data_IF_524283661521
#
_entry.id   IF_524283661521
#
_cell.length_a   1.000
_cell.length_b   1.000
_cell.length_c   1.000
_cell.angle_alpha   90.00
_cell.angle_beta   90.00
_cell.angle_gamma   90.00
#
_symmetry.space_group_name_H-M   'P 1'
#
loop_
_entity.id
_entity.type
_entity.pdbx_description
1 polymer ?
#
# COMPACT_ATOMS: atom_id res chain seq x y z
N UNK A 1 -66.53 36.62 -8.19
CA UNK A 1 -64.93 36.71 -9.13
C UNK A 1 -63.89 36.28 -8.40
N UNK A 2 -63.33 34.74 -9.36
CA UNK A 2 -62.54 33.85 -8.96
C UNK A 2 -61.48 34.13 -9.38
N UNK A 3 -60.44 34.31 -8.30
CA UNK A 3 -58.98 34.73 -8.77
C UNK A 3 -58.17 32.99 -9.19
N UNK A 4 -57.01 33.76 -10.81
CA UNK A 4 -57.13 32.25 -11.69
C UNK A 4 -55.85 31.47 -10.72
N UNK A 5 -55.39 30.27 -11.42
CA UNK A 5 -54.61 29.16 -10.89
C UNK A 5 -53.43 29.75 -11.35
N UNK A 6 -52.66 29.12 -10.73
CA UNK A 6 -50.82 29.39 -11.07
C UNK A 6 -50.67 28.26 -11.99
N UNK A 7 -49.58 28.11 -12.49
CA UNK A 7 -49.48 26.74 -13.32
C UNK A 7 -48.01 26.28 -12.66
N UNK A 8 -48.04 24.57 -12.49
CA UNK A 8 -46.68 24.16 -12.09
C UNK A 8 -45.77 24.21 -12.71
N UNK A 9 -44.64 24.74 -11.94
CA UNK A 9 -43.07 24.45 -12.39
C UNK A 9 -42.15 25.76 -12.74
N UNK A 10 -42.19 26.53 -11.35
CA UNK A 10 -41.33 27.94 -11.41
C UNK A 10 -40.42 27.11 -10.13
N UNK A 11 -39.17 26.58 -10.10
CA UNK A 11 -38.45 26.46 -8.85
C UNK A 11 -37.72 27.45 -8.30
N UNK A 12 -37.78 27.72 -6.47
CA UNK A 12 -37.86 28.94 -6.22
C UNK A 12 -35.99 28.67 -5.53
N UNK A 13 -34.71 28.96 -6.53
CA UNK A 13 -33.42 29.30 -6.43
C UNK A 13 -32.73 29.40 -4.62
N UNK A 14 -33.69 30.19 -3.10
CA UNK A 14 -33.06 30.06 -2.21
C UNK A 14 -33.97 29.33 -1.08
N UNK A 15 -34.25 28.31 -1.77
CA UNK A 15 -34.74 26.91 -0.44
C UNK A 15 -33.82 26.66 0.77
N UNK A 16 -33.49 26.86 1.61
CA UNK A 16 -32.54 26.23 2.70
C UNK A 16 -32.71 24.49 2.80
N UNK A 17 -31.32 23.81 2.96
CA UNK A 17 -31.65 22.51 2.51
C UNK A 17 -31.55 22.28 3.93
N UNK A 18 -32.87 21.50 4.55
CA UNK A 18 -32.83 20.80 5.43
C UNK A 18 -32.09 19.63 6.17
N UNK A 19 -31.54 19.79 7.23
CA UNK A 19 -30.95 18.46 7.74
C UNK A 19 -31.80 17.77 7.89
N UNK A 20 -31.79 16.31 7.69
CA UNK A 20 -32.54 14.94 8.04
C UNK A 20 -32.06 14.50 9.57
N UNK A 21 -32.58 14.64 10.28
CA UNK A 21 -32.43 13.76 11.42
C UNK A 21 -32.79 12.54 11.30
N UNK A 22 -32.31 11.81 11.67
CA UNK A 22 -31.96 10.15 12.01
C UNK A 22 -32.73 10.17 13.25
N UNK A 23 -33.89 9.47 13.53
CA UNK A 23 -35.06 8.86 14.54
C UNK A 23 -34.89 7.73 14.87
N UNK A 24 -33.74 7.51 16.46
CA UNK A 24 -34.15 6.41 16.35
C UNK A 24 -35.34 6.43 17.71
N UNK A 25 -36.24 5.45 17.40
CA UNK A 25 -37.06 4.77 18.37
C UNK A 25 -36.95 3.71 18.83
N UNK A 26 -37.11 4.11 20.49
CA UNK A 26 -37.05 2.81 21.25
C UNK A 26 -38.66 2.09 21.23
N UNK A 27 -38.24 0.86 21.59
CA UNK A 27 -39.03 -0.09 22.32
C UNK A 27 -40.91 0.46 22.45
N UNK A 28 -41.31 -0.62 22.25
CA UNK A 28 -42.17 -1.10 23.17
C UNK A 28 -42.88 -2.72 23.02
N UNK A 29 -43.10 -3.25 24.08
CA UNK A 29 -44.24 -4.07 24.80
C UNK A 29 -44.35 -5.58 23.90
N UNK A 30 -43.83 -6.49 24.24
CA UNK A 30 -44.58 -7.88 24.64
C UNK A 30 -44.61 -8.52 26.41
N UNK A 31 -45.48 -8.10 26.76
CA UNK A 31 -45.80 -9.37 28.05
C UNK A 31 -47.20 -10.25 27.61
N UNK A 32 -47.38 -11.38 27.59
CA UNK A 32 -47.97 -12.33 28.89
C UNK A 32 -47.23 -13.74 28.94
N UNK A 33 -47.74 -14.58 30.04
CA UNK A 33 -48.55 -14.69 31.04
C UNK A 33 -47.54 -15.74 32.51
N UNK A 34 -48.23 -15.95 33.65
CA UNK A 34 -47.37 -16.72 34.74
C UNK A 34 -48.07 -18.22 34.61
N UNK A 35 -47.27 -18.83 35.40
CA UNK A 35 -47.56 -20.05 36.00
C UNK A 35 -46.80 -20.85 35.48
N UNK A 36 -45.84 -21.30 37.05
CA UNK A 36 -45.84 -22.70 38.06
C UNK A 36 -44.63 -22.73 38.86
N UNK A 37 -45.17 -23.02 40.00
CA UNK A 37 -43.79 -23.71 40.66
C UNK A 37 -43.40 -24.83 40.83
N UNK A 38 -41.74 -24.63 40.77
CA UNK A 38 -41.57 -25.99 41.15
C UNK A 38 -39.96 -26.26 42.04
N UNK A 39 -40.16 -26.56 43.55
CA UNK A 39 -39.98 -27.51 44.45
C UNK A 39 -38.04 -27.56 43.68
N UNK A 40 -37.23 -26.73 45.24
CA UNK A 40 -36.16 -27.15 45.22
C UNK A 40 -35.43 -28.73 45.24
N UNK A 41 -33.98 -29.22 44.42
CA UNK A 41 -33.39 -30.63 45.20
C UNK A 41 -32.29 -30.35 44.84
N UNK A 42 -31.27 -30.94 46.02
CA UNK A 42 -29.87 -30.27 46.16
C UNK A 42 -29.06 -31.34 45.20
N UNK A 43 -28.38 -30.28 45.01
CA UNK A 43 -27.00 -30.55 44.29
C UNK A 43 -25.96 -31.48 45.01
N UNK A 44 -25.63 -32.86 44.20
CA UNK A 44 -24.51 -33.17 44.71
C UNK A 44 -23.40 -33.05 43.99
N UNK A 45 -22.10 -33.09 45.13
CA UNK A 45 -20.97 -32.24 44.30
C UNK A 45 -19.93 -33.81 43.22
N UNK A 46 -19.35 -33.18 42.24
CA UNK A 46 -18.95 -33.79 42.07
C UNK A 46 -17.31 -34.01 42.17
N UNK A 47 -16.89 -35.32 42.59
CA UNK A 47 -15.49 -35.94 42.59
C UNK A 47 -14.51 -35.24 41.55
N UNK A 48 -13.48 -34.97 42.12
CA UNK A 48 -12.58 -34.55 41.08
C UNK A 48 -11.92 -35.76 40.12
N UNK A 49 -12.09 -35.94 39.02
CA UNK A 49 -11.41 -36.84 37.94
C UNK A 49 -10.04 -36.19 37.85
N UNK A 50 -9.10 -37.86 37.74
CA UNK A 50 -7.22 -37.45 38.25
C UNK A 50 -7.34 -36.78 36.27
N UNK A 51 -6.92 -36.14 36.81
CA UNK A 51 -6.34 -35.55 34.79
C UNK A 51 -5.22 -36.49 34.79
N UNK A 52 -5.63 -37.48 33.54
CA UNK A 52 -4.57 -37.65 32.98
C UNK A 52 -3.27 -37.39 32.23
N UNK A 53 -2.25 -36.89 32.56
CA UNK A 53 -1.14 -35.99 31.83
C UNK A 53 -1.78 -36.62 30.26
N UNK A 54 -1.94 -35.79 28.86
CA UNK A 54 -1.81 -36.15 27.76
C UNK A 54 -0.29 -36.17 27.05
N UNK A 55 0.52 -37.79 26.82
CA UNK A 55 1.64 -37.71 26.14
C UNK A 55 2.28 -37.26 24.89
N UNK A 56 1.21 -36.45 24.42
CA UNK A 56 1.05 -35.88 22.78
C UNK A 56 0.67 -34.40 22.55
N UNK A 57 1.61 -33.36 21.67
CA UNK A 57 1.47 -32.66 21.45
C UNK A 57 0.21 -32.06 20.45
N UNK A 58 -0.94 -31.53 20.47
CA UNK A 58 -1.76 -31.25 19.40
C UNK A 58 -1.36 -30.24 18.50
N UNK A 59 -0.88 -30.07 17.49
CA UNK A 59 -0.72 -29.29 16.04
C UNK A 59 -1.71 -28.71 15.42
N UNK A 60 -1.70 -27.39 14.50
CA UNK A 60 -2.74 -26.58 13.80
C UNK A 60 -2.57 -28.03 12.99
N UNK A 61 -4.09 -28.20 12.73
CA UNK A 61 -4.79 -29.19 11.97
C UNK A 61 -4.74 -30.90 12.46
N UNK A 62 -5.09 -30.83 13.91
CA UNK A 62 -5.26 -31.84 14.63
C UNK A 62 -4.34 -33.22 14.49
N UNK A 63 -3.39 -33.07 14.03
CA UNK A 63 -1.98 -33.93 14.13
C UNK A 63 -1.43 -34.03 15.36
N UNK A 64 -1.63 -34.90 15.65
CA UNK A 64 -0.74 -35.65 16.99
C UNK A 64 0.56 -36.20 16.90
N UNK A 65 1.26 -35.47 17.89
CA UNK A 65 2.77 -35.66 17.77
C UNK A 65 3.10 -35.89 18.93
N UNK A 66 4.24 -37.61 19.48
CA UNK A 66 4.48 -37.61 20.46
C UNK A 66 5.69 -36.45 21.20
N UNK A 67 5.54 -36.20 22.40
CA UNK A 67 6.57 -35.06 23.04
C UNK A 67 8.25 -35.32 22.47
N UNK A 68 8.35 -36.57 22.59
CA UNK A 68 9.34 -37.21 22.36
C UNK A 68 10.26 -36.68 20.92
N UNK A 69 8.60 -36.94 19.77
CA UNK A 69 9.14 -36.53 18.33
C UNK A 69 9.53 -35.26 18.14
N UNK A 70 8.49 -34.39 18.68
CA UNK A 70 8.60 -33.20 18.46
C UNK A 70 10.19 -32.45 19.17
N UNK A 71 10.88 -32.95 20.08
CA UNK A 71 11.49 -32.24 20.78
C UNK A 71 13.29 -32.74 19.88
N UNK A 72 13.15 -34.00 19.72
CA UNK A 72 13.98 -34.47 18.60
C UNK A 72 14.21 -33.82 17.48
N UNK A 73 12.94 -33.57 16.85
CA UNK A 73 13.28 -32.85 15.41
C UNK A 73 13.42 -31.11 15.32
N UNK A 74 12.95 -30.65 16.88
CA UNK A 74 12.92 -29.10 17.02
C UNK A 74 14.81 -29.57 17.25
N UNK A 75 15.43 -30.11 18.10
CA UNK A 75 16.92 -30.10 18.15
C UNK A 75 17.64 -30.01 17.08
N UNK A 76 17.23 -31.21 16.09
CA UNK A 76 18.27 -31.55 14.85
C UNK A 76 17.94 -30.13 13.70
N UNK A 77 16.71 -29.32 14.19
CA UNK A 77 16.47 -28.48 13.01
C UNK A 77 17.10 -27.23 13.48
N UNK A 78 17.52 -27.13 14.92
CA UNK A 78 18.58 -25.66 15.66
C UNK A 78 19.68 -26.27 15.17
N UNK A 79 20.31 -27.43 15.31
CA UNK A 79 22.00 -27.59 14.87
C UNK A 79 21.73 -27.40 13.59
N UNK A 80 21.08 -27.64 12.36
CA UNK A 80 21.20 -27.28 10.88
C UNK A 80 21.59 -25.93 11.03
N UNK A 81 20.48 -25.22 11.65
CA UNK A 81 20.60 -23.28 11.46
C UNK A 81 21.71 -22.97 11.67
N UNK A 82 22.00 -23.69 13.37
CA UNK A 82 23.55 -23.28 13.64
C UNK A 82 24.82 -23.32 12.51
N UNK A 83 24.65 -24.28 12.09
CA UNK A 83 25.21 -25.08 11.54
C UNK A 83 25.41 -24.10 9.57
N UNK A 84 24.28 -23.42 9.09
CA UNK A 84 23.95 -22.86 8.14
C UNK A 84 24.02 -21.47 7.98
N UNK A 85 24.06 -20.86 9.22
CA UNK A 85 24.39 -19.50 9.43
C UNK A 85 25.91 -19.38 10.32
N UNK A 86 25.88 -20.19 11.17
CA UNK A 86 26.99 -19.61 12.05
C UNK A 86 28.21 -19.71 11.18
N UNK A 87 28.82 -20.74 9.97
CA UNK A 87 29.59 -21.15 9.69
C UNK A 87 29.99 -19.86 8.63
N UNK A 88 29.47 -19.37 8.25
CA UNK A 88 29.30 -18.14 6.98
C UNK A 88 29.36 -16.88 7.59
N UNK A 89 28.97 -16.29 9.03
CA UNK A 89 29.20 -15.36 9.45
C UNK A 89 30.56 -15.24 9.91
N UNK A 90 30.93 -16.70 10.75
CA UNK A 90 32.29 -16.99 11.14
C UNK A 90 33.62 -16.74 9.90
N UNK A 91 33.57 -17.07 9.26
CA UNK A 91 34.27 -16.73 7.78
C UNK A 91 34.50 -14.83 7.40
N UNK A 92 32.92 -14.27 7.50
CA UNK A 92 32.83 -13.18 7.30
C UNK A 92 33.82 -12.13 8.66
N UNK A 93 33.61 -12.49 9.66
CA UNK A 93 34.12 -12.00 10.70
C UNK A 93 35.78 -12.14 10.81
N UNK A 94 36.38 -13.70 10.30
CA UNK A 94 37.61 -14.22 10.29
C UNK A 94 38.39 -13.13 9.33
N UNK A 95 37.78 -13.19 8.14
CA UNK A 95 38.69 -12.07 6.88
C UNK A 95 38.43 -10.59 7.21
N UNK A 96 37.48 -9.92 7.93
CA UNK A 96 37.83 -8.62 8.35
C UNK A 96 38.96 -7.81 8.62
N UNK A 97 40.25 -8.42 9.44
CA UNK A 97 41.15 -7.86 9.06
C UNK A 97 42.14 -7.22 8.49
N UNK A 98 42.10 -8.07 7.21
CA UNK A 98 42.92 -8.08 6.25
C UNK A 98 42.10 -6.30 5.26
N UNK A 99 40.83 -6.02 5.55
CA UNK A 99 40.43 -5.44 4.45
C UNK A 99 40.37 -3.67 4.99
N UNK A 100 40.78 -3.41 6.43
CA UNK A 100 40.40 -2.19 6.51
C UNK A 100 42.21 -1.29 6.49
N UNK A 101 42.85 -1.78 6.00
CA UNK A 101 44.68 -1.53 6.16
C UNK A 101 44.89 -1.05 4.22
N UNK A 102 44.22 -1.05 3.21
CA UNK A 102 43.77 0.11 1.39
C UNK A 102 43.50 0.62 1.37
N UNK A 103 42.71 1.23 2.67
CA UNK A 103 42.10 2.50 2.14
C UNK A 103 42.29 3.89 3.00
N UNK A 104 43.51 4.38 2.62
CA UNK A 104 43.94 5.05 3.37
C UNK A 104 45.54 5.88 2.80
N UNK A 105 45.11 5.86 1.65
CA UNK A 105 46.43 6.39 0.45
C UNK A 105 45.70 7.12 -0.67
N UNK A 106 44.81 8.28 -0.51
CA UNK A 106 45.18 8.90 -1.83
C UNK A 106 44.44 10.40 -1.39
N UNK A 107 45.06 11.21 -1.04
CA UNK A 107 44.51 12.56 -0.58
C UNK A 107 45.74 14.21 -0.63
N UNK A 108 46.15 14.33 -2.20
CA UNK A 108 46.91 16.01 -2.47
C UNK A 108 45.93 17.05 -3.19
N UNK A 109 46.52 17.58 -2.72
CA UNK A 109 45.20 18.85 -3.02
C UNK A 109 46.14 19.38 -4.52
N UNK A 110 45.27 19.83 -5.58
CA UNK A 110 46.09 21.36 -6.86
C UNK A 110 44.72 22.37 -6.61
N UNK A 111 45.76 23.44 -6.59
CA UNK A 111 45.06 24.36 -6.34
C UNK A 111 44.74 25.45 -7.78
N UNK A 112 43.64 25.82 -8.13
CA UNK A 112 43.19 27.08 -8.59
C UNK A 112 43.47 26.78 -10.41
N UNK A 113 42.29 27.24 -11.16
CA UNK A 113 42.48 28.06 -11.46
C UNK A 113 41.07 28.88 -12.13
N UNK A 114 40.59 29.84 -11.86
CA UNK A 114 38.85 30.45 -12.87
C UNK A 114 38.86 30.16 -14.38
N UNK A 115 37.53 29.98 -14.77
CA UNK A 115 37.54 30.63 -16.32
C UNK A 115 35.57 30.72 -16.22
N UNK A 116 35.05 31.51 -15.98
CA UNK A 116 33.68 31.83 -16.35
C UNK A 116 33.17 31.32 -17.58
N UNK A 117 32.67 30.40 -17.83
CA UNK A 117 31.86 30.30 -18.98
C UNK A 117 30.55 29.48 -18.57
N UNK A 118 29.45 30.05 -19.49
CA UNK A 118 28.01 29.65 -19.38
C UNK A 118 27.66 28.15 -19.02
N UNK A 119 26.84 27.88 -17.89
CA UNK A 119 26.31 26.97 -17.87
C UNK A 119 25.27 26.14 -18.77
N UNK A 120 25.97 25.52 -19.82
CA UNK A 120 25.83 24.76 -21.09
C UNK A 120 24.62 23.69 -20.31
N UNK A 121 23.09 23.87 -19.98
CA UNK A 121 22.87 22.62 -19.51
C UNK A 121 23.47 20.76 -20.37
N UNK A 122 24.15 20.42 -19.45
CA UNK A 122 24.66 18.94 -19.82
C UNK A 122 23.39 18.65 -19.35
N UNK A 123 22.65 17.81 -20.65
CA UNK A 123 21.82 16.69 -20.40
C UNK A 123 22.28 15.48 -19.74
N UNK A 124 21.39 15.32 -18.52
CA UNK A 124 22.04 14.82 -18.12
C UNK A 124 21.72 12.67 -18.80
N UNK A 125 22.54 12.00 -18.86
CA UNK A 125 22.76 10.93 -19.62
C UNK A 125 21.39 9.87 -19.41
N UNK A 126 21.12 10.24 -18.63
CA UNK A 126 19.27 9.76 -18.30
C UNK A 126 18.36 10.27 -18.77
N UNK A 127 18.68 11.34 -19.37
CA UNK A 127 17.58 12.08 -20.56
C UNK A 127 17.53 11.26 -21.53
N UNK A 128 18.62 11.18 -22.34
CA UNK A 128 18.48 11.23 -23.67
C UNK A 128 18.04 9.47 -23.84
N UNK A 129 18.74 8.65 -22.46
CA UNK A 129 18.18 7.35 -22.26
C UNK A 129 16.67 6.81 -22.10
N UNK A 130 15.95 7.91 -21.83
CA UNK A 130 14.54 8.07 -21.78
C UNK A 130 14.01 8.27 -22.84
N UNK A 131 14.32 9.05 -23.85
CA UNK A 131 13.62 9.68 -24.81
C UNK A 131 13.83 8.47 -26.09
N UNK A 132 15.00 7.77 -25.63
CA UNK A 132 15.22 6.46 -26.55
C UNK A 132 13.70 5.72 -26.73
N UNK A 133 13.90 4.93 -24.64
CA UNK A 133 13.00 4.49 -24.57
C UNK A 133 11.03 4.94 -25.00
N UNK A 134 10.81 5.80 -24.97
CA UNK A 134 9.54 6.55 -25.18
C UNK A 134 9.79 6.54 -26.52
N UNK A 135 10.68 6.69 -26.97
CA UNK A 135 10.44 6.79 -29.12
C UNK A 135 10.15 5.71 -29.01
N UNK A 136 11.03 4.30 -28.70
CA UNK A 136 10.85 3.05 -29.16
C UNK A 136 9.48 2.80 -28.66
N UNK A 137 8.49 2.96 -27.64
CA UNK A 137 7.49 2.88 -27.12
C UNK A 137 6.38 2.94 -28.24
N UNK A 138 6.29 4.27 -28.51
CA UNK A 138 5.46 4.70 -29.24
C UNK A 138 5.26 4.60 -30.38
N UNK A 139 6.36 3.57 -31.20
CA UNK A 139 6.74 3.02 -32.32
C UNK A 139 5.67 1.75 -32.18
N UNK A 140 5.24 1.23 -30.88
CA UNK A 140 4.94 -0.04 -30.73
C UNK A 140 3.56 -0.21 -31.02
N UNK A 141 2.68 1.23 -30.65
CA UNK A 141 1.26 1.55 -30.55
C UNK A 141 0.65 1.31 -32.15
N UNK A 142 -0.16 0.94 -32.19
CA UNK A 142 -1.17 1.12 -32.77
C UNK A 142 -1.77 2.48 -32.56
N UNK A 143 -2.41 3.48 -33.53
CA UNK A 143 -2.57 4.65 -33.36
C UNK A 143 -3.33 4.92 -31.93
N UNK A 144 -2.66 5.53 -30.11
CA UNK A 144 -3.33 5.83 -29.84
C UNK A 144 -4.97 6.55 -29.71
N UNK A 145 -6.11 6.05 -28.94
CA UNK A 145 -7.24 6.97 -29.49
C UNK A 145 -7.34 8.23 -28.72
N UNK A 146 -6.19 8.54 -27.26
CA UNK A 146 -6.58 9.69 -27.20
C UNK A 146 -5.15 9.90 -26.41
N UNK A 147 -4.81 11.29 -25.77
CA UNK A 147 -3.77 11.53 -25.31
C UNK A 147 -3.15 10.71 -24.00
N UNK A 148 -4.75 10.53 -23.06
CA UNK A 148 -4.59 10.10 -22.40
C UNK A 148 -3.99 8.45 -22.45
N UNK A 149 -4.54 7.77 -22.75
CA UNK A 149 -3.83 6.30 -23.76
C UNK A 149 -2.31 6.45 -24.26
N UNK A 150 -2.22 7.79 -24.64
CA UNK A 150 -0.72 7.66 -25.28
C UNK A 150 0.01 7.85 -24.01
N UNK A 151 -0.13 8.49 -22.63
CA UNK A 151 0.83 8.92 -21.40
C UNK A 151 0.78 7.74 -21.01
N UNK A 152 -0.58 6.52 -20.89
CA UNK A 152 -0.67 5.80 -19.84
C UNK A 152 0.56 4.18 -20.74
N UNK A 153 -0.19 4.32 -22.28
CA UNK A 153 0.97 3.59 -22.93
C UNK A 153 2.75 3.40 -22.49
N UNK A 154 2.94 5.06 -22.72
CA UNK A 154 4.07 5.58 -23.00
C UNK A 154 4.71 4.78 -21.46
N UNK A 155 4.26 5.46 -20.77
CA UNK A 155 4.49 5.19 -18.89
C UNK A 155 4.68 3.67 -18.71
N UNK A 156 3.45 3.16 -19.18
CA UNK A 156 3.68 1.59 -19.00
C UNK A 156 5.31 0.65 -20.04
N UNK A 157 5.37 1.54 -20.90
CA UNK A 157 6.35 0.78 -21.52
C UNK A 157 7.58 1.35 -21.28
N UNK A 158 7.95 2.35 -20.56
CA UNK A 158 9.30 2.53 -19.79
C UNK A 158 9.19 2.26 -18.61
N UNK A 159 8.00 2.21 -17.75
CA UNK A 159 8.57 1.14 -16.77
C UNK A 159 8.47 -0.18 -16.68
N UNK A 160 8.28 -0.70 -18.09
CA UNK A 160 7.96 -2.09 -18.57
C UNK A 160 6.87 -2.94 -17.79
N UNK A 161 5.86 -1.83 -17.19
CA UNK A 161 4.63 -2.52 -16.63
C UNK A 161 3.54 -2.86 -17.71
N UNK A 162 3.78 -2.72 -18.76
CA UNK A 162 2.84 -3.40 -19.98
C UNK A 162 3.48 -4.62 -20.35
N UNK A 163 4.74 -5.32 -19.63
CA UNK A 163 4.45 -6.62 -19.71
C UNK A 163 4.85 -7.10 -18.14
N UNK A 164 4.06 -6.45 -17.08
CA UNK A 164 4.05 -6.97 -15.61
C UNK A 164 2.59 -7.58 -15.67
N UNK A 165 2.29 -8.74 -15.41
CA UNK A 165 0.92 -9.32 -14.68
C UNK A 165 1.16 -9.37 -13.15
N UNK A 166 2.23 -9.37 -12.64
CA UNK A 166 2.14 -9.16 -11.52
C UNK A 166 2.99 -8.35 -10.62
N UNK A 167 3.00 -7.85 -9.64
CA UNK A 167 4.20 -7.14 -9.22
C UNK A 167 3.86 -7.14 -7.84
N UNK A 168 5.45 -7.25 -6.87
CA UNK A 168 5.34 -7.05 -5.14
C UNK A 168 6.80 -6.48 -4.73
N UNK A 169 6.19 -5.56 -3.87
CA UNK A 169 7.24 -4.40 -2.95
C UNK A 169 7.57 -4.96 -1.48
N UNK A 170 8.59 -4.88 -1.26
CA UNK A 170 8.92 -5.46 0.49
C UNK A 170 10.33 -4.25 0.55
N UNK A 171 9.82 -3.92 1.45
CA UNK A 171 10.42 -2.46 2.39
C UNK A 171 9.90 -2.01 3.44
N UNK A 172 9.90 -1.04 3.40
CA UNK A 172 9.82 0.17 5.23
C UNK A 172 9.25 0.99 5.03
N UNK A 173 7.97 1.15 5.44
CA UNK A 173 7.70 2.75 5.98
C UNK A 173 7.30 3.27 7.07
N UNK A 174 8.47 4.56 7.23
CA UNK A 174 8.71 5.28 8.71
C UNK A 174 7.68 6.51 8.16
N UNK A 175 6.84 6.82 9.66
CA UNK A 175 5.92 7.40 9.89
C UNK A 175 5.65 8.29 11.24
N UNK A 176 5.78 8.88 11.39
CA UNK A 176 5.67 9.50 13.04
C UNK A 176 6.72 8.85 13.67
N UNK A 177 7.76 8.57 13.51
CA UNK A 177 9.02 8.03 14.09
C UNK A 177 8.72 6.74 14.23
N UNK A 178 7.69 5.89 13.89
CA UNK A 178 7.70 4.43 13.85
C UNK A 178 7.44 3.81 12.73
N UNK A 179 8.80 2.35 12.66
CA UNK A 179 8.88 2.03 11.16
C UNK A 179 8.06 0.52 10.84
N UNK A 180 7.63 0.44 10.26
CA UNK A 180 6.89 -0.74 9.79
C UNK A 180 7.40 -1.15 8.42
N UNK A 181 7.50 -2.70 8.71
CA UNK A 181 8.01 -3.64 7.79
C UNK A 181 6.58 -3.30 6.69
N UNK A 182 6.45 -3.46 5.19
CA UNK A 182 6.24 -2.90 4.30
C UNK A 182 5.91 -4.09 3.09
N UNK A 183 4.92 -4.96 2.93
CA UNK A 183 5.01 -5.98 1.85
C UNK A 183 3.57 -5.29 0.70
N UNK A 184 3.58 -5.23 -0.23
CA UNK A 184 3.23 -4.60 -1.47
C UNK A 184 2.85 -5.85 -2.56
N UNK A 185 1.48 -6.13 -2.93
CA UNK A 185 1.13 -7.15 -4.22
C UNK A 185 0.04 -6.73 -4.87
N UNK A 186 0.41 -6.48 -6.31
CA UNK A 186 -0.35 -6.10 -7.11
C UNK A 186 -0.16 -7.54 -8.12
N UNK A 187 -1.39 -7.42 -8.75
CA UNK A 187 -1.93 -8.80 -9.93
C UNK A 187 -2.87 -7.89 -10.76
N UNK A 188 -2.30 -7.84 -12.44
CA UNK A 188 -3.81 -8.01 -13.19
C UNK A 188 -4.86 -8.25 -13.57
N UNK A 189 -5.77 -7.60 -14.03
CA UNK A 189 -5.94 -6.56 -14.45
C UNK A 189 -6.54 -5.16 -13.25
N UNK A 190 -6.31 -5.87 -11.70
CA UNK A 190 -6.73 -4.79 -10.45
C UNK A 190 -6.97 -5.61 -9.38
N UNK A 191 -5.70 -6.34 -9.26
CA UNK A 191 -6.04 -7.17 -7.86
C UNK A 191 -4.53 -6.06 -6.76
N UNK A 192 -5.26 -5.55 -5.81
CA UNK A 192 -4.38 -5.05 -4.76
C UNK A 192 -4.26 -5.39 -3.22
N UNK A 193 -3.17 -5.57 -2.92
CA UNK A 193 -3.15 -6.07 -1.03
C UNK A 193 -1.39 -5.43 -1.16
N UNK A 194 -1.87 -5.14 0.40
CA UNK A 194 -0.78 -4.21 1.34
C UNK A 194 -1.17 -4.41 2.30
N UNK A 195 0.16 -4.92 3.02
CA UNK A 195 0.07 -5.54 4.50
C UNK A 195 1.42 -4.57 5.41
N UNK A 196 1.01 -3.95 6.20
CA UNK A 196 1.92 -2.73 7.22
C UNK A 196 1.88 -4.14 8.54
N UNK A 197 3.19 -4.37 9.10
CA UNK A 197 3.19 -4.16 10.15
C UNK A 197 4.57 -3.80 10.92
N UNK A 198 4.10 -3.72 12.70
CA UNK A 198 4.85 -2.89 13.40
C UNK A 198 4.65 -4.13 14.87
N UNK A 199 5.66 -4.41 15.53
CA UNK A 199 5.72 -5.12 16.75
C UNK A 199 4.52 -6.33 15.96
N UNK A 200 3.46 -6.57 17.06
CA UNK A 200 2.36 -7.68 17.27
C UNK A 200 1.18 -6.80 16.54
N UNK A 201 1.29 -5.67 15.23
CA UNK A 201 0.36 -5.24 14.91
C UNK A 201 0.27 -5.64 13.36
N UNK A 202 -0.92 -6.28 12.63
CA UNK A 202 -0.26 -6.21 11.33
C UNK A 202 -1.95 -5.50 10.41
N UNK A 203 -2.02 -4.64 9.64
CA UNK A 203 -3.01 -4.08 8.87
C UNK A 203 -2.82 -4.18 7.51
N UNK A 204 -3.73 -4.82 7.01
CA UNK A 204 -3.66 -5.26 5.67
C UNK A 204 -4.89 -4.44 5.47
N UNK A 205 -4.71 -4.20 3.68
CA UNK A 205 -5.88 -3.60 2.79
C UNK A 205 -5.75 -4.64 1.89
N UNK A 206 -7.10 -4.95 1.29
CA UNK A 206 -7.47 -5.48 0.13
C UNK A 206 -8.05 -4.78 -0.99
N UNK A 207 -8.20 -4.88 -2.39
CA UNK A 207 -8.40 -4.71 -3.35
C UNK A 207 -8.57 -5.75 -4.35
N UNK A 208 -9.85 -6.41 -4.67
CA UNK A 208 -10.48 -7.22 -5.03
C UNK A 208 -10.79 -6.93 -6.57
N UNK A 209 -10.23 -5.97 -7.23
CA UNK A 209 -10.58 -4.89 -8.14
C UNK A 209 -12.38 -4.54 -8.36
N UNK A 210 -13.32 -4.91 -7.29
CA UNK A 210 -14.53 -4.63 -6.77
C UNK A 210 -14.75 -4.02 -5.85
N UNK A 211 -14.14 -4.16 -4.89
CA UNK A 211 -14.04 -3.87 -3.38
C UNK A 211 -13.20 -3.78 -2.80
N UNK A 212 -12.74 -2.87 -1.81
CA UNK A 212 -11.76 -2.75 -0.91
C UNK A 212 -11.97 -3.18 0.46
N UNK A 213 -11.29 -3.60 1.28
CA UNK A 213 -11.18 -4.05 2.53
C UNK A 213 -9.87 -3.36 3.57
N UNK A 214 -10.02 -2.94 4.55
CA UNK A 214 -9.42 -2.29 5.49
C UNK A 214 -9.44 -2.90 6.98
N UNK A 215 -7.88 -3.60 7.47
CA UNK A 215 -8.43 -4.54 8.67
C UNK A 215 -7.11 -4.33 9.51
N UNK A 216 -7.18 -4.25 10.91
CA UNK A 216 -6.19 -4.02 11.82
C UNK A 216 -6.31 -5.12 12.57
N UNK A 217 -5.43 -6.29 12.90
CA UNK A 217 -5.35 -7.29 13.24
C UNK A 217 -4.10 -7.07 14.69
N UNK A 218 -4.24 -7.16 16.02
CA UNK A 218 -2.84 -7.58 17.13
C UNK A 218 -2.98 -8.91 17.43
N UNK A 219 -1.95 -9.37 16.74
CA UNK A 219 -1.29 -10.90 17.01
C UNK A 219 -1.67 -11.39 18.06
N UNK A 220 -1.11 -10.54 19.86
CA UNK A 220 -1.89 -10.95 20.51
C UNK A 220 -2.84 -11.08 21.73
N UNK A 221 -3.56 -10.32 20.99
CA UNK A 221 -5.26 -10.67 21.36
C UNK A 221 -6.12 -11.21 20.43
N UNK A 222 -5.41 -11.53 19.10
CA UNK A 222 -6.35 -12.35 18.36
C UNK A 222 -7.85 -11.72 17.63
N UNK A 223 -7.74 -9.82 18.02
CA UNK A 223 -8.62 -9.33 17.76
C UNK A 223 -8.84 -8.27 16.99
N UNK A 224 -9.79 -7.79 16.34
CA UNK A 224 -9.69 -6.08 15.41
C UNK A 224 -9.56 -5.27 17.05
N UNK A 225 -8.42 -4.48 16.62
CA UNK A 225 -8.70 -3.23 17.57
C UNK A 225 -9.00 -2.03 17.18
N UNK A 226 -9.97 -1.72 18.09
CA UNK A 226 -9.68 -0.01 18.21
C UNK A 226 -9.23 0.97 18.15
N UNK A 227 -8.33 2.02 17.47
CA UNK A 227 -7.69 2.42 17.36
C UNK A 227 -7.46 3.86 17.74
N UNK A 228 -6.48 4.32 17.94
CA UNK A 228 -6.01 5.68 18.09
C UNK A 228 -6.20 6.16 16.77
N UNK A 229 -6.73 7.32 16.96
CA UNK A 229 -7.30 7.77 15.27
C UNK A 229 -5.93 8.72 14.85
N UNK A 230 -4.79 8.82 15.44
CA UNK A 230 -3.80 9.30 14.95
C UNK A 230 -2.88 8.15 14.02
N UNK A 231 -3.19 7.35 14.67
CA UNK A 231 -2.33 5.72 14.23
C UNK A 231 -3.00 5.47 12.69
N UNK A 232 -4.33 5.32 13.07
CA UNK A 232 -5.24 5.10 11.59
C UNK A 232 -4.83 5.55 10.61
N UNK A 233 -4.72 7.21 10.80
CA UNK A 233 -4.46 7.72 9.97
C UNK A 233 -2.86 7.86 9.08
N UNK A 234 -2.27 7.45 10.06
CA UNK A 234 -0.91 7.65 9.29
C UNK A 234 -0.84 6.47 8.27
N UNK A 235 -1.63 5.52 8.93
CA UNK A 235 -1.65 3.90 8.38
C UNK A 235 -2.27 4.27 6.92
N UNK A 236 -3.67 5.17 6.87
CA UNK A 236 -4.42 5.07 5.53
C UNK A 236 -3.14 5.86 4.27
N UNK A 237 -3.05 6.73 5.44
CA UNK A 237 -1.62 7.49 4.42
C UNK A 237 -0.38 6.78 3.86
N UNK A 238 0.40 5.83 4.39
CA UNK A 238 1.07 5.31 3.94
C UNK A 238 0.63 4.36 3.09
N UNK A 239 -0.75 3.54 2.98
CA UNK A 239 -1.11 2.95 2.52
C UNK A 239 -1.47 3.55 0.80
N UNK A 240 -2.27 4.46 0.82
CA UNK A 240 -2.47 5.60 -0.11
C UNK A 240 -1.39 6.01 -1.13
N UNK A 241 -0.09 5.64 -0.55
CA UNK A 241 1.18 6.26 -0.92
C UNK A 241 1.97 5.32 -2.30
N UNK A 242 1.74 4.00 -2.11
CA UNK A 242 2.36 3.13 -2.82
C UNK A 242 1.80 2.32 -4.55
N UNK A 243 2.27 2.74 -5.30
CA UNK A 243 2.43 3.07 -6.83
C UNK A 243 1.22 2.71 -6.97
N UNK A 244 -0.12 2.67 -7.44
CA UNK A 244 -0.91 2.22 -7.92
C UNK A 244 -0.51 2.09 -9.64
N UNK A 245 -1.02 0.92 -10.39
CA UNK A 245 -1.00 0.80 -11.81
C UNK A 245 -2.31 2.07 -12.50
N UNK A 246 -2.06 2.98 -12.83
CA UNK A 246 -2.68 3.20 -13.50
C UNK A 246 -3.73 2.55 -15.05
N UNK A 247 -2.46 2.13 -15.58
CA UNK A 247 -2.43 1.53 -16.95
C UNK A 247 -3.58 -0.02 -16.93
N UNK A 248 -3.87 -0.25 -15.61
CA UNK A 248 -3.65 -1.55 -15.47
C UNK A 248 -5.35 -1.55 -14.93
N UNK A 249 -6.01 -0.22 -14.35
CA UNK A 249 -7.22 -0.27 -13.86
C UNK A 249 -7.98 0.81 -15.15
N UNK A 250 -7.18 1.33 -16.41
CA UNK A 250 -7.39 1.68 -17.80
C UNK A 250 -7.87 0.49 -18.47
N UNK A 251 -7.03 -0.42 -18.51
CA UNK A 251 -7.75 -1.74 -19.08
C UNK A 251 -9.25 -2.61 -18.53
N UNK A 252 -8.67 -2.48 -17.08
CA UNK A 252 -9.62 -3.07 -16.83
C UNK A 252 -11.12 -2.41 -16.81
N UNK A 253 -11.31 -1.37 -16.50
CA UNK A 253 -12.35 -0.25 -16.78
C UNK A 253 -11.66 1.13 -16.59
N UNK A 254 -12.18 1.44 -18.32
CA UNK A 254 -11.55 2.66 -18.89
C UNK A 254 -12.70 3.97 -17.85
N UNK A 255 -13.40 3.93 -17.48
CA UNK A 255 -14.52 4.94 -17.12
C UNK A 255 -13.91 5.34 -15.91
N UNK A 256 -13.13 4.25 -15.05
CA UNK A 256 -12.43 5.02 -13.51
C UNK A 256 -11.32 5.71 -14.04
N UNK A 257 -10.55 5.87 -15.09
CA UNK A 257 -9.66 6.58 -15.43
C UNK A 257 -10.31 7.87 -16.24
N UNK A 258 -10.04 9.37 -15.74
CA UNK A 258 -10.12 10.39 -16.96
C UNK A 258 -8.78 11.38 -17.43
N UNK A 259 -9.21 12.01 -18.83
CA UNK A 259 -7.93 13.21 -18.63
C UNK A 259 -7.94 14.60 -17.52
N UNK A 260 -6.85 14.88 -17.02
CA UNK A 260 -6.99 15.86 -15.93
C UNK A 260 -6.46 16.89 -16.68
N UNK A 261 -5.71 17.05 -18.15
CA UNK A 261 -4.87 17.80 -18.62
C UNK A 261 -3.15 18.36 -18.48
N UNK A 262 -2.78 18.80 -18.70
CA UNK A 262 -1.52 19.58 -18.91
C UNK A 262 -1.59 20.48 -17.20
N UNK A 263 -1.21 20.07 -16.21
CA UNK A 263 -0.69 21.41 -15.24
C UNK A 263 0.42 20.94 -14.50
N UNK A 264 1.27 22.57 -14.61
CA UNK A 264 2.41 23.01 -13.57
C UNK A 264 2.28 22.50 -12.17
N UNK A 265 3.28 21.86 -11.50
CA UNK A 265 3.52 21.51 -10.29
C UNK A 265 5.05 21.84 -10.15
N UNK A 266 4.80 22.73 -9.19
CA UNK A 266 6.75 22.94 -8.72
C UNK A 266 7.14 23.59 -9.57
N UNK A 267 6.91 24.04 -10.60
CA UNK A 267 7.63 24.63 -11.86
C UNK A 267 7.44 24.04 -13.35
N UNK A 268 7.03 22.48 -12.63
CA UNK A 268 7.48 21.45 -14.00
C UNK A 268 6.12 21.31 -14.63
N UNK A 269 6.35 21.10 -15.46
CA UNK A 269 4.76 20.48 -16.66
C UNK A 269 4.59 18.78 -16.57
N UNK A 270 3.81 18.74 -15.83
CA UNK A 270 2.90 17.31 -15.96
C UNK A 270 1.55 17.07 -16.67
N UNK A 271 1.25 16.10 -17.22
CA UNK A 271 0.22 15.39 -17.66
C UNK A 271 -1.07 14.70 -16.41
N UNK A 272 -1.45 15.35 -16.54
CA UNK A 272 -2.31 14.47 -15.00
C UNK A 272 -3.41 14.01 -15.60
N UNK A 273 -3.20 12.52 -14.93
CA UNK A 273 -4.54 11.35 -15.06
C UNK A 273 -5.14 10.99 -13.74
N UNK A 274 -6.60 11.17 -13.77
CA UNK A 274 -7.47 11.27 -12.41
C UNK A 274 -7.72 10.39 -12.50
N UNK A 275 -7.99 8.94 -11.80
CA UNK A 275 -8.47 7.78 -11.18
C UNK A 275 -9.50 7.90 -10.05
N UNK A 276 -10.82 7.15 -10.66
CA UNK A 276 -12.10 7.28 -9.83
C UNK A 276 -11.97 5.73 -9.65
N UNK A 277 -11.52 4.84 -8.57
CA UNK A 277 -12.37 3.13 -8.73
C UNK A 277 -11.47 2.31 -7.68
N UNK A 278 -10.25 2.88 -7.62
CA UNK A 278 -9.49 1.65 -6.81
C UNK A 278 -9.08 2.01 -5.40
N UNK A 279 -9.29 3.47 -5.46
CA UNK A 279 -9.66 3.88 -3.57
C UNK A 279 -10.76 4.57 -3.50
N UNK A 280 -11.29 4.60 -1.89
CA UNK A 280 -12.29 5.35 -1.63
C UNK A 280 -12.50 6.89 -1.76
N UNK A 281 -11.23 7.16 -2.51
CA UNK A 281 -11.12 8.89 -3.43
C UNK A 281 -10.37 8.81 -4.45
N UNK A 282 -10.30 10.07 -4.72
CA UNK A 282 -10.21 10.63 -6.01
C UNK A 282 -8.23 10.35 -6.33
N UNK A 283 -7.90 9.72 -6.93
CA UNK A 283 -6.61 10.04 -6.74
C UNK A 283 -5.79 10.71 -8.27
N UNK A 284 -5.02 11.54 -8.04
CA UNK A 284 -4.64 12.46 -9.54
C UNK A 284 -3.22 11.84 -10.12
N UNK A 285 -3.07 11.58 -10.77
CA UNK A 285 -1.18 10.76 -11.22
C UNK A 285 -0.98 11.71 -11.77
N UNK A 286 0.47 12.69 -11.38
CA UNK A 286 1.39 13.59 -12.35
C UNK A 286 2.22 12.72 -13.32
N UNK A 287 2.40 12.54 -14.12
CA UNK A 287 3.36 12.39 -15.60
C UNK A 287 4.25 13.09 -15.78
N UNK A 288 5.62 13.20 -15.63
CA UNK A 288 6.39 14.05 -16.49
C UNK A 288 6.09 14.03 -17.80
N UNK A 289 5.88 15.04 -18.61
CA UNK A 289 5.66 14.95 -20.17
C UNK A 289 6.92 14.84 -21.07
N UNK A 290 8.08 15.06 -20.54
CA UNK A 290 9.32 14.05 -20.88
C UNK A 290 9.70 12.56 -20.93
N UNK A 291 9.89 12.53 -19.75
CA UNK A 291 10.11 11.31 -19.16
C UNK A 291 8.65 9.99 -19.25
N UNK A 292 7.73 10.55 -19.40
CA UNK A 292 6.40 9.54 -19.30
C UNK A 292 6.63 9.21 -17.35
N UNK A 293 7.54 9.47 -16.85
CA UNK A 293 7.27 8.72 -15.46
C UNK A 293 6.12 9.54 -14.61
N UNK A 294 5.38 8.85 -13.45
CA UNK A 294 4.64 9.36 -12.77
C UNK A 294 5.64 9.86 -11.47
N UNK A 295 5.82 11.10 -11.35
CA UNK A 295 6.63 11.70 -10.46
C UNK A 295 5.71 12.40 -9.18
N UNK A 296 4.70 12.68 -8.91
CA UNK A 296 3.86 12.92 -8.24
C UNK A 296 2.67 12.24 -8.25
N UNK A 297 1.93 12.38 -6.92
CA UNK A 297 0.65 11.69 -6.68
C UNK A 297 -0.24 12.66 -6.03
N UNK A 298 -1.42 13.28 -5.94
CA UNK A 298 -2.06 14.09 -5.02
C UNK A 298 -3.42 12.95 -4.94
N UNK A 299 -3.45 12.84 -3.74
CA UNK A 299 -5.40 12.28 -3.13
C UNK A 299 -5.97 12.94 -2.07
N UNK A 300 -7.05 12.87 -1.87
CA UNK A 300 -7.68 13.85 -0.78
C UNK A 300 -8.37 12.34 0.01
N UNK A 301 -7.46 12.09 1.34
CA UNK A 301 -8.28 11.05 2.41
C UNK A 301 -8.69 11.40 3.28
N UNK A 302 -10.28 11.04 3.13
CA UNK A 302 -10.99 11.43 4.18
C UNK A 302 -10.83 10.23 5.28
N UNK A 303 -10.64 10.93 6.80
CA UNK A 303 -10.42 9.91 7.48
C UNK A 303 -11.31 10.93 9.19
N UNK A 304 -12.73 10.14 9.51
CA UNK A 304 -13.27 10.15 11.06
C UNK A 304 -13.85 11.81 10.53
N UNK A 305 -14.16 12.16 9.37
CA UNK A 305 -15.09 13.45 8.98
C UNK A 305 -13.56 14.38 8.83
N UNK A 306 -12.90 13.80 9.21
CA UNK A 306 -11.90 15.24 8.50
C UNK A 306 -10.83 15.41 7.01
N UNK A 307 -10.90 15.68 6.07
CA UNK A 307 -10.06 15.91 4.96
C UNK A 307 -9.02 15.93 4.83
N UNK A 308 -7.86 15.37 4.53
CA UNK A 308 -6.46 15.13 4.67
C UNK A 308 -5.93 14.87 3.08
N UNK A 309 -5.60 16.01 2.44
CA UNK A 309 -4.75 16.49 0.99
C UNK A 309 -3.31 16.21 1.56
N UNK A 310 -3.22 15.04 0.73
CA UNK A 310 -1.80 14.42 1.06
C UNK A 310 -0.96 14.60 -0.72
N UNK A 311 0.29 14.64 -0.76
CA UNK A 311 1.10 14.55 -1.89
C UNK A 311 2.31 13.95 -1.63
N UNK A 312 2.52 12.73 -2.85
CA UNK A 312 3.33 11.35 -2.76
C UNK A 312 4.47 11.83 -3.96
N UNK A 313 5.60 11.75 -3.43
CA UNK A 313 6.31 12.16 -4.60
C UNK A 313 7.35 10.49 -4.47
N UNK A 314 7.82 9.99 -5.90
CA UNK A 314 8.23 9.08 -6.09
C UNK A 314 9.60 9.36 -6.52
N UNK A 315 10.82 9.23 -6.12
CA UNK A 315 12.26 9.38 -6.56
C UNK A 315 13.08 8.03 -6.59
N UNK A 316 14.25 8.17 -7.06
CA UNK A 316 15.31 6.71 -6.67
C UNK A 316 15.06 5.69 -7.70
N UNK A 317 14.41 5.86 -8.91
CA UNK A 317 14.01 5.31 -9.97
C UNK A 317 15.49 4.03 -10.44
N UNK A 318 15.45 2.97 -10.14
CA UNK A 318 15.58 2.18 -10.14
C UNK A 318 15.68 0.87 -11.36
N UNK A 319 16.16 0.38 -12.28
CA UNK A 319 16.84 -0.63 -13.34
C UNK A 319 16.65 -1.87 -12.78
N UNK A 320 15.13 -2.81 -12.94
CA UNK A 320 15.30 -4.28 -12.00
C UNK A 320 14.88 -4.93 -13.06
N UNK A 321 15.70 -5.88 -14.10
CA UNK A 321 15.47 -6.72 -14.72
C UNK A 321 15.39 -5.71 -16.41
N UNK A 322 13.61 -6.16 -16.74
CA UNK A 322 13.48 -5.14 -17.35
C UNK A 322 12.12 -4.00 -17.26
N UNK A 323 12.55 -3.59 -15.85
CA UNK A 323 11.46 -3.18 -15.11
C UNK A 323 11.96 -1.68 -14.22
N UNK A 324 11.48 -0.12 -14.66
CA UNK A 324 12.21 0.56 -14.02
C UNK A 324 10.62 1.31 -12.89
N UNK A 325 11.39 0.83 -11.52
CA UNK A 325 10.63 1.50 -10.48
C UNK A 325 11.15 2.66 -9.65
N UNK A 326 10.42 3.15 -8.66
CA UNK A 326 10.86 4.01 -7.37
C UNK A 326 11.25 3.01 -6.89
N UNK A 327 12.19 3.63 -6.06
CA UNK A 327 13.18 2.85 -4.58
C UNK A 327 12.51 3.92 -2.70
N UNK A 328 12.31 4.97 -3.49
CA UNK A 328 12.23 5.97 -2.62
C UNK A 328 10.40 6.93 -2.84
N UNK A 329 9.90 6.56 -1.51
CA UNK A 329 8.40 7.27 -1.93
C UNK A 329 8.28 8.50 -0.92
N UNK A 330 8.20 9.37 -0.81
CA UNK A 330 7.87 10.60 0.07
C UNK A 330 6.39 11.03 -0.08
N UNK A 331 5.67 11.27 1.71
CA UNK A 331 4.52 11.54 1.84
C UNK A 331 4.43 12.57 2.21
N UNK A 332 4.47 13.79 1.70
CA UNK A 332 3.53 15.23 2.07
C UNK A 332 2.13 15.56 2.47
N UNK A 333 2.20 16.39 4.05
CA UNK A 333 0.48 16.48 3.76
C UNK A 333 0.64 18.14 3.31
N UNK A 334 -0.39 18.16 2.01
CA UNK A 334 -0.15 19.55 1.76
C UNK A 334 -0.10 20.94 2.36
N UNK A 335 -0.75 21.05 4.03
CA UNK A 335 -1.55 21.93 4.50
C UNK A 335 0.28 21.83 5.71
N UNK A 336 1.25 21.43 5.97
CA UNK A 336 2.17 21.43 6.16
C UNK A 336 3.64 21.62 5.75
N UNK A 337 3.33 21.60 4.60
CA UNK A 337 5.09 20.98 3.96
C UNK A 337 6.12 19.92 4.27
N UNK A 338 5.95 19.59 5.24
CA UNK A 338 6.30 18.62 6.16
C UNK A 338 6.31 16.83 5.45
N UNK A 339 7.57 16.31 5.37
CA UNK A 339 7.16 15.15 4.78
C UNK A 339 6.59 14.39 6.54
N UNK A 340 5.21 13.81 6.28
CA UNK A 340 4.76 12.98 6.96
C UNK A 340 5.21 11.61 7.12
N UNK A 341 5.33 11.47 5.96
CA UNK A 341 5.84 9.93 6.39
C UNK A 341 7.06 9.65 4.67
N UNK A 342 8.00 8.44 4.93
CA UNK A 342 8.60 8.08 3.79
C UNK A 342 8.76 6.36 3.82
N UNK A 343 8.40 6.05 2.60
CA UNK A 343 8.62 4.28 2.53
C UNK A 343 9.96 4.43 1.47
N UNK A 344 10.98 3.34 1.87
CA UNK A 344 12.08 2.44 1.30
C UNK A 344 11.62 1.41 0.85
N UNK A 345 11.76 1.37 -0.72
CA UNK A 345 11.40 0.12 -1.76
C UNK A 345 13.25 -0.92 -1.18
N UNK A 346 13.20 -1.79 -1.02
CA UNK A 346 14.12 -2.82 -0.67
C UNK A 346 14.32 -3.45 -2.06
N UNK A 347 13.15 -4.28 -2.49
CA UNK A 347 13.35 -5.34 -3.54
C UNK A 347 11.83 -5.32 -3.97
N UNK A 348 11.68 -4.50 -5.68
CA UNK A 348 10.68 -5.04 -6.45
C UNK A 348 11.01 -6.52 -7.26
N UNK A 349 9.75 -7.32 -7.12
CA UNK A 349 9.48 -8.20 -7.57
C UNK A 349 8.37 -8.43 -8.99
N UNK A 350 8.16 -9.18 -9.69
CA UNK A 350 7.92 -8.89 -10.91
C UNK A 350 7.42 -10.48 -11.54
N UNK A 351 6.61 -10.65 -12.08
CA UNK A 351 5.93 -11.99 -13.13
C UNK A 351 5.79 -12.59 -11.54
N UNK A 352 5.67 -13.15 -10.86
CA UNK A 352 5.86 -14.23 -9.26
C UNK A 352 4.48 -14.93 -9.45
N UNK A 353 4.58 -16.16 -9.22
CA UNK A 353 2.77 -16.63 -9.32
C UNK A 353 2.12 -16.18 -8.13
N UNK A 354 1.77 -14.82 -8.30
CA UNK A 354 0.71 -14.49 -7.09
C UNK A 354 -0.38 -15.38 -7.46
N UNK A 355 -1.13 -16.02 -6.28
CA UNK A 355 -2.89 -17.14 -6.20
C UNK A 355 -3.54 -15.59 -5.83
N UNK A 356 -4.50 -15.91 -6.83
CA UNK A 356 -5.86 -14.87 -6.47
C UNK A 356 -6.78 -15.14 -5.11
N UNK A 357 -6.32 -15.57 -4.59
CA UNK A 357 -7.04 -15.97 -2.71
C UNK A 357 -6.38 -15.52 -1.96
N UNK A 358 -4.87 -14.63 -2.53
CA UNK A 358 -3.80 -13.35 -1.68
C UNK A 358 -5.40 -12.26 -1.70
N UNK A 359 -5.63 -12.18 -2.46
CA UNK A 359 -6.80 -10.77 -2.78
C UNK A 359 -8.24 -11.16 -2.60
N UNK A 360 -8.34 -12.02 -2.05
CA UNK A 360 -9.86 -12.31 -1.27
C UNK A 360 -9.78 -11.82 -0.10
N UNK A 361 -11.30 -10.91 0.24
CA UNK A 361 -11.86 -10.07 1.13
C UNK A 361 -12.03 -11.02 2.37
N UNK A 362 -11.62 -12.29 2.16
CA UNK A 362 -11.86 -13.25 3.64
C UNK A 362 -10.40 -13.79 4.13
N UNK A 363 -9.29 -13.48 3.42
CA UNK A 363 -8.36 -13.64 3.69
C UNK A 363 -7.35 -12.96 4.01
N UNK A 364 -8.18 -11.40 4.74
CA UNK A 364 -7.54 -10.23 5.07
C UNK A 364 -6.54 -10.04 6.50
#
# INVERSE_FOLDING_TARGET
MRPPRKKPGEEDPDAPIRKGRCLIREDDSYTPKPALANVDKPKAKPEPTRTQKSSDYRLINDIRVSKNFFWVTASALGLILIASIGVPVFQVLRDAPDRMKTAEAETEPSDSTSVTTEPGIQASPLRDSYQELKSAALRRIDEPKSKLEEILIANAEITGMANARTCSAEGTAIANGRQYDLNFFAKAPNLLRQVLTLDDLKITSVYNGTAGKLEAMDYTKKRSVERDMTQLQDLTILMSSLPNLPIWQYEADSTKISDGGQQIYEGELYYVVVNRGIHLFEIMHYFDIETSLERVRRATVISDDQELSITVKFSEYQQIGQFYTPMEINVLEESAVQVVSKILVEKWSFNQGLLPSLFSLDNS
#
